data_IF_183996732676
#
_entry.id   IF_183996732676
#
_cell.length_a   1.000
_cell.length_b   1.000
_cell.length_c   1.000
_cell.angle_alpha   90.00
_cell.angle_beta   90.00
_cell.angle_gamma   90.00
#
_symmetry.space_group_name_H-M   'P 1'
#
loop_
_entity.id
_entity.type
_entity.pdbx_description
1 polymer ?
#
# COMPACT_ATOMS: atom_id res chain seq x y z
N UNK A 1 -2.07 -8.29 -28.60
CA UNK A 1 -2.30 -9.72 -26.79
C UNK A 1 -3.01 -9.65 -26.74
N UNK A 2 -3.53 -10.64 -26.44
CA UNK A 2 -4.20 -10.85 -24.39
C UNK A 2 -4.22 -11.33 -23.50
N UNK A 3 -3.87 -9.55 -22.97
CA UNK A 3 -3.28 -9.47 -21.35
C UNK A 3 -3.86 -10.04 -20.46
N UNK A 4 -3.83 -10.74 -19.13
CA UNK A 4 -4.45 -11.07 -18.46
C UNK A 4 -3.70 -10.42 -16.85
N UNK A 5 -4.60 -9.85 -16.14
CA UNK A 5 -3.77 -8.68 -15.39
C UNK A 5 -4.69 -9.48 -13.59
N UNK A 6 -4.06 -10.48 -12.86
CA UNK A 6 -4.34 -10.67 -12.04
C UNK A 6 -4.17 -10.17 -10.34
N UNK A 7 -4.83 -9.84 -9.69
CA UNK A 7 -4.93 -8.94 -8.44
C UNK A 7 -5.25 -10.39 -7.26
N UNK A 8 -3.81 -10.61 -6.62
CA UNK A 8 -3.54 -11.98 -5.70
C UNK A 8 -4.17 -11.36 -4.23
N UNK A 9 -4.26 -10.28 -3.51
CA UNK A 9 -5.09 -9.84 -2.75
C UNK A 9 -6.33 -10.69 -2.31
N UNK A 10 -6.21 -11.09 -1.37
CA UNK A 10 -7.16 -11.58 -0.50
C UNK A 10 -7.74 -11.92 1.17
N UNK A 11 -7.79 -10.68 1.55
CA UNK A 11 -8.00 -10.24 2.93
C UNK A 11 -9.10 -10.29 3.27
N UNK A 12 -9.62 -11.50 3.50
CA UNK A 12 -11.96 -10.89 4.19
C UNK A 12 -11.62 -10.90 5.37
N UNK A 13 -10.34 -11.38 6.49
CA UNK A 13 -10.27 -10.97 7.84
C UNK A 13 -9.94 -9.57 8.22
N UNK A 14 -8.89 -8.98 7.20
CA UNK A 14 -8.33 -7.64 7.55
C UNK A 14 -9.44 -6.58 6.81
N UNK A 15 -10.42 -7.06 5.43
CA UNK A 15 -11.18 -6.37 5.05
C UNK A 15 -12.41 -5.61 5.97
N UNK A 16 -12.76 -6.32 6.98
CA UNK A 16 -13.56 -6.45 8.16
C UNK A 16 -13.29 -4.85 8.91
N UNK A 17 -11.60 -4.77 8.82
CA UNK A 17 -11.25 -3.71 9.93
C UNK A 17 -10.53 -2.55 8.88
N UNK A 18 -10.80 -2.41 8.13
CA UNK A 18 -10.21 -1.58 7.06
C UNK A 18 -11.26 -0.50 6.93
N UNK A 19 -11.11 0.61 6.58
CA UNK A 19 -12.16 1.83 6.11
C UNK A 19 -12.06 1.48 4.62
N UNK A 20 -11.07 0.93 3.69
CA UNK A 20 -11.19 1.14 2.61
C UNK A 20 -10.74 -0.39 2.05
N UNK A 21 -11.71 -0.61 0.92
CA UNK A 21 -11.01 -1.82 0.63
C UNK A 21 -9.94 -1.78 -0.92
N UNK A 22 -8.92 -2.46 -0.90
CA UNK A 22 -7.94 -1.63 -1.85
C UNK A 22 -8.19 -2.67 -3.04
N UNK A 23 -8.87 -1.36 -3.83
CA UNK A 23 -8.91 -1.65 -5.68
C UNK A 23 -7.51 -1.78 -6.04
N UNK A 24 -7.22 -3.03 -6.89
CA UNK A 24 -6.11 -2.96 -7.31
C UNK A 24 -5.63 -2.21 -8.70
N UNK A 25 -5.76 -0.78 -7.93
CA UNK A 25 -5.63 0.11 -8.92
C UNK A 25 -4.32 0.21 -9.58
N UNK A 26 -3.25 -0.41 -8.80
CA UNK A 26 -1.82 -0.36 -9.75
C UNK A 26 -2.17 -1.21 -11.19
N UNK A 27 -3.27 -1.74 -10.70
CA UNK A 27 -3.49 -2.76 -12.26
C UNK A 27 -3.71 -1.98 -13.22
N UNK A 28 -4.59 -1.29 -12.96
CA UNK A 28 -5.83 -0.14 -13.16
C UNK A 28 -4.13 0.65 -14.25
N UNK A 29 -3.81 1.19 -13.72
CA UNK A 29 -2.15 1.75 -13.88
C UNK A 29 -1.52 1.36 -15.21
N UNK A 30 -1.31 -0.12 -15.26
CA UNK A 30 -0.77 -0.95 -15.56
C UNK A 30 -1.29 -1.15 -17.46
N UNK A 31 -2.85 -1.63 -16.70
CA UNK A 31 -3.59 -1.60 -18.18
C UNK A 31 -3.74 -0.14 -18.76
N UNK A 32 -3.76 1.06 -18.11
CA UNK A 32 -3.47 2.61 -18.60
C UNK A 32 -2.68 2.51 -19.76
N UNK A 33 -1.69 1.80 -19.71
CA UNK A 33 -0.19 2.11 -20.61
C UNK A 33 -0.57 1.25 -21.35
N UNK A 34 -1.66 0.17 -21.47
CA UNK A 34 -1.07 -0.90 -22.69
C UNK A 34 -2.25 -0.41 -23.71
N UNK A 35 -1.61 -0.22 -25.34
CA UNK A 35 -2.15 0.38 -26.13
C UNK A 35 -3.54 -0.54 -26.30
N UNK A 36 -5.17 -0.26 -26.03
CA UNK A 36 -6.05 -0.27 -26.12
C UNK A 36 -6.70 -1.41 -28.24
N UNK A 37 -5.76 -0.35 -29.10
CA UNK A 37 -5.40 -1.10 -30.15
C UNK A 37 -5.08 -2.53 -30.87
N UNK A 38 -3.91 -2.52 -29.74
CA UNK A 38 -3.59 -3.61 -29.65
C UNK A 38 -3.39 -4.75 -28.76
N UNK A 39 -3.70 -4.28 -27.92
CA UNK A 39 -4.14 -5.48 -26.63
C UNK A 39 -5.68 -5.50 -26.08
N UNK A 40 -5.90 -5.94 -26.07
CA UNK A 40 -7.29 -6.41 -25.15
C UNK A 40 -6.76 -7.16 -23.80
N UNK A 41 -7.06 -6.16 -23.05
CA UNK A 41 -6.84 -6.39 -21.30
C UNK A 41 -8.23 -6.58 -20.78
N UNK A 42 -8.07 -7.89 -19.56
CA UNK A 42 -8.96 -8.40 -18.84
C UNK A 42 -8.20 -8.23 -17.06
N UNK A 43 -8.53 -7.97 -16.60
CA UNK A 43 -8.46 -7.76 -14.87
C UNK A 43 -9.26 -8.86 -14.37
N UNK A 44 -8.33 -9.82 -13.58
CA UNK A 44 -9.12 -10.36 -12.70
C UNK A 44 -8.78 -10.34 -10.84
N UNK A 45 -9.78 -9.35 -10.45
CA UNK A 45 -9.56 -9.44 -9.08
C UNK A 45 -10.08 -10.65 -7.64
N UNK A 46 -9.32 -11.42 -7.22
CA UNK A 46 -9.52 -12.59 -6.87
C UNK A 46 -9.61 -12.03 -5.11
N UNK A 47 -10.18 -10.77 -5.09
CA UNK A 47 -10.49 -9.86 -3.30
C UNK A 47 -11.57 -10.42 -3.04
N UNK A 48 -12.75 -10.63 -3.98
CA UNK A 48 -13.88 -10.97 -3.90
C UNK A 48 -14.08 -12.87 -4.16
N UNK A 49 -13.84 -13.24 -4.31
CA UNK A 49 -13.32 -14.80 -4.50
C UNK A 49 -13.80 -15.46 -3.74
N UNK A 50 -14.50 -16.76 -3.85
CA UNK A 50 -15.01 -18.20 -2.77
C UNK A 50 -13.92 -19.12 -3.19
N UNK A 51 -13.49 -19.27 -4.31
CA UNK A 51 -12.50 -20.57 -4.88
C UNK A 51 -12.15 -19.87 -5.84
N UNK A 52 -11.35 -19.16 -5.75
CA UNK A 52 -9.90 -18.13 -6.41
C UNK A 52 -9.21 -19.19 -7.13
N UNK A 53 -9.03 -20.04 -6.87
CA UNK A 53 -8.23 -21.37 -8.21
C UNK A 53 -9.18 -21.54 -9.50
N UNK A 54 -10.21 -21.85 -9.01
CA UNK A 54 -10.98 -22.03 -10.61
C UNK A 54 -11.37 -21.16 -10.81
N UNK A 55 -11.93 -20.09 -10.21
CA UNK A 55 -11.82 -18.51 -11.00
C UNK A 55 -10.66 -18.32 -11.99
N UNK A 56 -9.17 -18.59 -11.53
CA UNK A 56 -7.98 -17.93 -12.17
C UNK A 56 -7.88 -19.19 -13.54
N UNK A 57 -8.22 -20.32 -13.18
CA UNK A 57 -8.36 -21.74 -14.36
C UNK A 57 -9.57 -21.45 -15.41
N UNK A 58 -10.76 -21.33 -15.04
CA UNK A 58 -12.02 -20.97 -16.06
C UNK A 58 -11.47 -19.55 -16.33
N UNK A 59 -10.91 -18.83 -16.00
CA UNK A 59 -10.96 -17.27 -16.75
C UNK A 59 -9.48 -17.48 -17.75
N UNK A 60 -8.70 -18.23 -16.87
CA UNK A 60 -7.61 -18.53 -17.95
C UNK A 60 -7.48 -19.43 -19.65
N UNK A 61 -8.62 -20.35 -19.02
CA UNK A 61 -9.53 -21.34 -20.29
C UNK A 61 -10.15 -20.46 -21.37
N UNK A 62 -11.25 -19.52 -20.55
CA UNK A 62 -11.81 -18.83 -21.19
C UNK A 62 -11.30 -17.64 -22.13
N UNK A 63 -10.46 -16.53 -21.64
CA UNK A 63 -10.00 -15.76 -22.05
C UNK A 63 -8.64 -15.84 -23.00
N UNK A 64 -7.83 -17.49 -22.72
CA UNK A 64 -6.71 -17.93 -23.23
C UNK A 64 -5.26 -16.83 -23.63
N UNK A 65 -5.19 -16.42 -22.20
CA UNK A 65 -3.86 -15.05 -22.62
C UNK A 65 -3.11 -15.65 -22.93
N UNK A 66 -1.91 -14.26 -23.68
CA UNK A 66 -0.37 -14.77 -24.10
C UNK A 66 0.12 -13.74 -23.90
N UNK A 67 -0.03 -13.12 -22.22
CA UNK A 67 0.81 -12.43 -21.05
C UNK A 67 -0.17 -12.83 -20.25
N UNK A 68 0.61 -12.97 -18.94
CA UNK A 68 -0.17 -12.85 -17.70
C UNK A 68 0.65 -11.50 -16.46
N UNK A 69 -0.14 -11.09 -16.05
CA UNK A 69 0.85 -10.15 -15.13
C UNK A 69 0.13 -10.22 -13.73
N UNK A 70 0.79 -10.29 -12.76
CA UNK A 70 0.46 -10.42 -11.42
C UNK A 70 1.14 -9.64 -10.45
N UNK A 71 -0.16 -9.18 -9.52
CA UNK A 71 0.66 -8.02 -8.69
C UNK A 71 0.40 -8.74 -7.19
N UNK A 72 1.16 -8.80 -6.72
CA UNK A 72 1.67 -8.53 -5.41
C UNK A 72 1.46 -7.78 -4.82
N UNK A 73 0.80 -7.22 -4.06
CA UNK A 73 0.29 -6.23 -3.22
C UNK A 73 0.84 -5.79 -1.82
N UNK A 74 0.92 -6.99 -1.01
CA UNK A 74 1.63 -7.01 0.34
C UNK A 74 2.51 -8.37 0.51
N UNK A 75 3.39 -8.55 1.18
CA UNK A 75 3.86 -9.76 1.57
C UNK A 75 3.05 -10.33 2.95
N UNK A 76 2.52 -9.74 3.80
CA UNK A 76 1.80 -10.27 5.21
C UNK A 76 0.71 -8.70 5.21
N UNK A 77 -0.01 -9.14 6.26
CA UNK A 77 -1.14 -8.73 6.80
C UNK A 77 -0.53 -7.77 8.16
N UNK A 78 0.79 -7.54 8.38
CA UNK A 78 1.45 -6.80 9.09
C UNK A 78 0.52 -7.07 10.75
N UNK A 79 0.31 -8.25 10.97
CA UNK A 79 -0.41 -8.19 12.62
C UNK A 79 0.72 -9.34 13.16
N UNK A 80 1.42 -8.96 14.43
CA UNK A 80 2.56 -9.44 14.82
C UNK A 80 1.06 -10.94 15.73
N UNK A 81 0.43 -10.41 16.12
CA UNK A 81 -0.79 -11.49 16.66
C UNK A 81 -1.32 -12.17 15.60
N UNK A 82 -1.34 -12.39 14.47
CA UNK A 82 -1.93 -13.40 13.66
C UNK A 82 -1.11 -13.08 12.34
N UNK A 83 0.11 -13.44 12.31
CA UNK A 83 1.01 -13.11 10.74
C UNK A 83 0.56 -13.90 9.51
N UNK A 84 0.06 -13.65 8.59
CA UNK A 84 -0.78 -14.23 7.46
C UNK A 84 0.20 -13.54 6.45
N UNK A 85 0.93 -14.75 6.20
CA UNK A 85 2.28 -14.53 4.79
C UNK A 85 1.37 -14.36 3.23
N UNK A 86 1.24 -13.34 2.35
CA UNK A 86 0.69 -13.72 1.46
C UNK A 86 1.10 -14.21 -0.03
N UNK A 87 2.41 -14.55 0.26
CA UNK A 87 3.05 -15.27 -1.20
C UNK A 87 3.13 -16.73 -1.50
N UNK A 88 2.33 -17.61 -0.55
CA UNK A 88 1.61 -18.27 -0.91
C UNK A 88 0.13 -18.83 -1.86
N UNK A 89 -0.16 -17.58 -1.77
CA UNK A 89 -1.32 -17.53 -2.47
C UNK A 89 -1.12 -17.17 -3.92
N UNK A 90 0.21 -16.18 -4.18
CA UNK A 90 0.49 -16.15 -5.51
C UNK A 90 1.16 -17.37 -6.11
N UNK A 91 2.46 -17.68 -5.42
CA UNK A 91 2.42 -19.14 -5.79
C UNK A 91 0.97 -19.81 -5.99
N UNK A 92 0.51 -20.41 -5.49
CA UNK A 92 -0.85 -21.27 -5.74
C UNK A 92 -1.22 -20.75 -7.14
N UNK A 93 -1.75 -19.05 -7.70
CA UNK A 93 -2.18 -19.06 -8.50
C UNK A 93 -1.02 -19.27 -9.77
N UNK A 94 0.10 -18.88 -9.74
CA UNK A 94 1.06 -19.21 -11.12
C UNK A 94 1.24 -20.69 -10.97
N UNK A 95 1.19 -21.51 -9.67
CA UNK A 95 0.80 -23.44 -10.25
C UNK A 95 -0.54 -23.39 -11.04
N UNK A 96 -1.64 -23.19 -10.53
CA UNK A 96 -2.71 -23.23 -11.80
C UNK A 96 -2.31 -22.44 -12.98
N UNK A 97 -2.51 -21.85 -12.89
CA UNK A 97 -1.65 -20.60 -14.59
C UNK A 97 -1.11 -21.90 -15.62
N UNK A 98 -0.36 -22.96 -14.85
CA UNK A 98 0.98 -23.27 -15.48
C UNK A 98 0.53 -24.85 -16.19
N UNK A 99 -0.93 -25.05 -15.45
CA UNK A 99 -1.86 -26.49 -15.73
C UNK A 99 -2.48 -25.73 -17.35
N UNK A 100 -2.98 -24.75 -16.99
CA UNK A 100 -4.19 -23.90 -18.07
C UNK A 100 -3.66 -23.56 -19.24
N UNK A 101 -2.55 -22.68 -19.33
CA UNK A 101 -1.43 -21.64 -19.99
C UNK A 101 -0.32 -21.93 -20.25
N UNK A 102 0.07 -21.40 -21.24
CA UNK A 102 1.52 -21.68 -21.50
C UNK A 102 2.00 -19.83 -22.06
N UNK A 103 1.19 -19.14 -21.73
CA UNK A 103 1.46 -17.49 -21.74
C UNK A 103 2.96 -17.26 -20.72
N UNK A 104 3.34 -16.41 -21.05
CA UNK A 104 4.38 -16.09 -19.63
C UNK A 104 4.14 -15.04 -18.86
N UNK A 105 4.15 -15.62 -17.44
CA UNK A 105 3.70 -14.82 -16.59
C UNK A 105 5.03 -13.99 -15.68
N UNK A 106 4.27 -12.66 -15.45
CA UNK A 106 4.96 -11.47 -15.13
C UNK A 106 4.47 -10.87 -14.07
N UNK A 107 5.47 -10.89 -12.82
CA UNK A 107 5.00 -10.64 -11.55
C UNK A 107 5.56 -9.43 -11.23
N UNK A 108 4.76 -8.23 -10.04
CA UNK A 108 5.43 -6.76 -9.93
C UNK A 108 4.20 -6.85 -8.84
N UNK A 109 3.93 -5.37 -8.50
CA UNK A 109 4.04 -4.89 -7.48
C UNK A 109 4.36 -4.20 -6.16
N UNK A 110 3.32 -3.82 -5.25
CA UNK A 110 4.63 -3.06 -4.30
C UNK A 110 5.38 -4.22 -3.61
N UNK A 111 4.93 -5.30 -3.22
CA UNK A 111 5.29 -6.25 -2.30
C UNK A 111 6.51 -6.73 -2.88
N UNK A 112 6.07 -7.20 -4.32
CA UNK A 112 7.50 -7.88 -5.00
C UNK A 112 8.65 -6.99 -5.23
N UNK A 113 8.76 -5.58 -5.22
CA UNK A 113 9.32 -4.72 -5.25
C UNK A 113 10.31 -4.77 -4.11
N UNK A 114 10.10 -4.92 -2.91
CA UNK A 114 10.34 -5.06 -1.50
C UNK A 114 11.79 -5.59 -1.59
N UNK A 115 11.53 -6.94 -2.43
CA UNK A 115 12.10 -8.22 -2.04
C UNK A 115 12.27 -9.16 -3.34
N UNK A 116 12.95 -8.49 -4.66
CA UNK A 116 12.30 -8.34 -5.97
C UNK A 116 12.93 -10.34 -6.37
N UNK A 117 14.21 -10.34 -5.83
CA UNK A 117 15.08 -11.54 -5.99
C UNK A 117 14.32 -12.84 -5.12
N UNK A 118 14.13 -12.58 -4.04
CA UNK A 118 13.42 -13.58 -3.14
C UNK A 118 12.03 -14.03 -3.08
N UNK A 119 11.55 -12.71 -3.86
CA UNK A 119 9.88 -12.90 -4.31
C UNK A 119 9.86 -13.60 -5.73
N UNK A 120 10.70 -13.35 -6.55
CA UNK A 120 10.76 -14.03 -7.54
C UNK A 120 11.12 -15.55 -7.50
N UNK A 121 12.23 -15.88 -6.84
CA UNK A 121 12.83 -17.20 -6.35
C UNK A 121 11.59 -18.01 -6.02
N UNK A 122 10.81 -17.46 -4.78
CA UNK A 122 9.72 -18.36 -4.47
C UNK A 122 8.93 -18.36 -4.90
N UNK A 123 7.86 -17.50 -6.01
CA UNK A 123 6.62 -17.82 -6.62
C UNK A 123 6.84 -18.41 -7.58
N UNK A 124 7.70 -18.36 -8.46
CA UNK A 124 8.76 -18.56 -9.62
C UNK A 124 7.82 -18.21 -11.02
N UNK A 125 7.52 -17.02 -11.10
CA UNK A 125 7.21 -16.29 -12.58
C UNK A 125 8.31 -16.56 -13.40
N UNK A 126 7.79 -16.07 -14.86
CA UNK A 126 9.00 -16.44 -16.08
C UNK A 126 9.43 -15.03 -16.13
N UNK A 127 8.90 -14.07 -15.72
CA UNK A 127 9.75 -12.55 -15.60
C UNK A 127 8.91 -12.07 -14.26
N UNK A 128 10.01 -11.08 -14.13
CA UNK A 128 8.87 -10.05 -12.59
C UNK A 128 9.71 -8.67 -13.00
N UNK A 129 8.95 -7.62 -12.60
CA UNK A 129 9.10 -6.21 -12.43
C UNK A 129 9.15 -5.18 -10.82
N UNK A 130 10.12 -5.22 -10.97
CA UNK A 130 10.57 -4.20 -9.79
C UNK A 130 10.18 -2.78 -9.87
N UNK A 131 9.86 -2.41 -9.03
CA UNK A 131 9.17 0.07 -9.07
C UNK A 131 7.62 -0.09 -10.05
N UNK A 132 7.91 1.16 -10.42
CA UNK A 132 6.64 1.77 -11.18
C UNK A 132 6.57 0.75 -12.74
N UNK A 133 5.66 -0.68 -12.91
CA UNK A 133 5.30 -1.15 -13.68
C UNK A 133 5.29 -1.18 -14.99
N UNK A 134 4.02 -0.22 -14.99
CA UNK A 134 3.35 0.69 -16.33
C UNK A 134 4.15 0.55 -17.44
N UNK A 135 4.99 1.42 -17.53
CA UNK A 135 5.61 1.86 -19.26
C UNK A 135 6.27 0.69 -19.45
N UNK A 136 7.14 -0.55 -18.41
CA UNK A 136 8.29 -1.31 -18.41
C UNK A 136 7.30 -2.64 -18.44
N UNK A 137 5.99 -3.01 -18.82
CA UNK A 137 4.96 -3.90 -18.40
C UNK A 137 4.45 -3.29 -19.86
N UNK A 138 4.47 -2.32 -20.49
CA UNK A 138 3.66 -1.75 -21.80
C UNK A 138 4.44 -2.37 -22.76
N UNK A 139 6.12 -1.87 -22.59
CA UNK A 139 7.21 -2.28 -23.35
C UNK A 139 7.34 -3.42 -24.04
N UNK A 140 7.45 -4.54 -22.66
CA UNK A 140 7.94 -5.59 -22.45
C UNK A 140 6.44 -6.34 -23.47
N UNK A 141 5.30 -6.26 -23.18
CA UNK A 141 4.11 -6.84 -23.40
C UNK A 141 4.24 -5.95 -25.67
N UNK A 142 4.90 -5.16 -25.77
CA UNK A 142 5.00 -4.92 -27.37
C UNK A 142 6.15 -5.44 -28.23
N UNK A 143 7.15 -5.81 -27.27
CA UNK A 143 8.72 -6.28 -27.40
C UNK A 143 7.87 -8.05 -27.86
N UNK A 144 7.37 -8.33 -26.95
CA UNK A 144 6.47 -9.99 -26.87
C UNK A 144 5.69 -9.99 -28.41
N UNK A 145 5.13 -9.12 -28.63
CA UNK A 145 3.71 -9.32 -29.95
C UNK A 145 4.59 -8.97 -31.13
N UNK A 146 5.72 -8.11 -31.02
CA UNK A 146 6.89 -7.93 -32.28
C UNK A 146 7.69 -9.60 -32.10
N UNK A 147 7.85 -10.12 -31.44
CA UNK A 147 8.49 -11.50 -31.57
C UNK A 147 10.24 -10.83 -31.39
N UNK A 148 10.09 -9.79 -30.58
CA UNK A 148 11.78 -9.79 -30.60
C UNK A 148 12.64 -10.12 -29.98
N UNK A 149 13.67 -10.42 -30.26
CA UNK A 149 14.49 -11.62 -29.32
C UNK A 149 15.42 -11.45 -27.75
N UNK A 150 15.11 -10.18 -27.67
CA UNK A 150 15.55 -9.72 -26.51
C UNK A 150 14.58 -7.99 -25.92
N UNK A 151 14.61 -8.31 -24.38
CA UNK A 151 14.14 -7.67 -23.73
C UNK A 151 14.22 -7.63 -22.35
N UNK A 152 15.68 -8.07 -22.35
CA UNK A 152 16.89 -8.36 -20.94
C UNK A 152 17.12 -6.96 -20.77
N UNK A 153 16.99 -5.80 -21.30
CA UNK A 153 17.51 -4.38 -21.10
C UNK A 153 16.52 -3.56 -20.39
N UNK A 154 15.20 -4.25 -20.47
CA UNK A 154 14.49 -3.70 -19.79
C UNK A 154 14.29 -2.82 -17.90
N UNK A 155 14.31 -1.75 -17.86
CA UNK A 155 14.66 -0.88 -16.48
C UNK A 155 13.34 -1.66 -15.38
N UNK A 156 14.20 -2.43 -14.21
CA UNK A 156 13.00 -2.86 -13.50
C UNK A 156 12.54 -4.49 -14.00
N UNK A 157 13.14 -4.85 -15.07
CA UNK A 157 13.19 -6.15 -14.94
C UNK A 157 13.80 -7.16 -14.20
N UNK A 158 13.56 -8.45 -13.60
CA UNK A 158 13.67 -9.39 -12.94
C UNK A 158 13.65 -10.70 -13.84
N UNK A 159 15.01 -11.46 -13.63
CA UNK A 159 14.82 -12.73 -14.79
C UNK A 159 16.13 -13.79 -14.57
N UNK A 160 15.66 -14.36 -15.19
CA UNK A 160 16.38 -16.01 -14.57
C UNK A 160 18.10 -16.10 -15.56
N UNK A 161 18.60 -16.12 -15.22
CA UNK A 161 19.84 -16.12 -16.24
C UNK A 161 20.93 -17.61 -16.02
N UNK A 162 20.89 -18.50 -15.97
CA UNK A 162 21.65 -19.64 -15.73
C UNK A 162 20.96 -20.19 -14.18
N UNK A 163 21.73 -20.13 -13.43
CA UNK A 163 20.92 -20.08 -11.99
C UNK A 163 21.16 -19.17 -11.01
N UNK A 164 21.91 -17.53 -11.57
CA UNK A 164 21.17 -16.30 -11.14
C UNK A 164 19.94 -16.12 -11.90
N UNK A 165 19.37 -15.13 -10.33
CA UNK A 165 18.32 -14.01 -10.46
C UNK A 165 19.15 -12.68 -10.36
N UNK A 166 18.79 -12.26 -11.83
CA UNK A 166 19.25 -10.79 -12.49
C UNK A 166 17.77 -9.73 -12.24
N UNK A 167 18.70 -8.80 -11.57
CA UNK A 167 17.52 -7.54 -11.14
C UNK A 167 17.69 -6.04 -11.92
N UNK A 168 17.76 -5.66 -12.88
CA UNK A 168 18.27 -4.69 -13.75
C UNK A 168 17.99 -2.87 -12.76
N UNK A 169 17.54 -3.59 -11.76
CA UNK A 169 17.33 -1.98 -10.83
C UNK A 169 15.83 -1.45 -11.02
N UNK A 170 15.06 -0.67 -9.93
CA UNK A 170 13.86 -0.31 -10.29
C UNK A 170 14.23 1.44 -11.42
N UNK A 171 12.79 1.44 -12.37
CA UNK A 171 12.90 2.51 -12.86
C UNK A 171 12.84 3.77 -12.17
N UNK A 172 13.60 4.74 -12.95
CA UNK A 172 14.36 5.83 -12.25
C UNK A 172 13.30 7.27 -12.73
N UNK A 173 11.82 6.88 -13.21
CA UNK A 173 11.16 8.19 -13.25
C UNK A 173 10.16 7.66 -13.40
N UNK A 174 9.26 7.33 -12.63
CA UNK A 174 7.48 7.00 -12.50
C UNK A 174 6.87 8.35 -12.76
N UNK A 175 5.66 8.28 -13.62
CA UNK A 175 5.42 9.09 -13.47
C UNK A 175 3.40 9.02 -13.83
N UNK A 176 2.42 9.54 -13.49
CA UNK A 176 1.80 9.93 -13.89
C UNK A 176 1.40 9.99 -15.19
N UNK A 177 1.67 8.91 -16.19
CA UNK A 177 1.74 9.91 -17.98
C UNK A 177 0.17 9.00 -18.54
N UNK A 178 -0.09 8.23 -17.24
CA UNK A 178 -1.53 7.74 -18.31
C UNK A 178 -2.70 7.41 -16.99
N UNK A 179 -3.88 8.08 -17.20
CA UNK A 179 -4.63 7.25 -16.36
C UNK A 179 -5.47 5.83 -16.12
N UNK A 180 -5.71 5.74 -15.28
CA UNK A 180 -6.32 4.48 -14.88
C UNK A 180 -7.33 3.58 -15.53
N UNK A 181 -7.05 2.37 -15.91
CA UNK A 181 -8.40 1.79 -16.65
C UNK A 181 -9.32 1.58 -15.97
N UNK A 182 -10.56 2.43 -15.10
CA UNK A 182 -11.10 1.89 -13.96
C UNK A 182 -12.40 1.08 -14.58
N UNK A 183 -12.39 1.11 -16.01
CA UNK A 183 -13.42 0.34 -16.69
C UNK A 183 -13.24 -1.43 -16.71
N UNK A 184 -12.07 -1.48 -16.44
CA UNK A 184 -11.68 -3.14 -16.69
C UNK A 184 -12.03 -4.17 -15.35
N UNK A 185 -12.34 -2.71 -14.43
CA UNK A 185 -13.00 -3.57 -12.62
C UNK A 185 -14.27 -3.34 -12.81
N UNK A 186 -14.62 -4.60 -11.80
CA UNK A 186 -15.83 -4.78 -11.36
C UNK A 186 -15.97 -3.40 -10.35
N UNK A 187 -16.29 -2.47 -10.40
CA UNK A 187 -16.52 -1.45 -9.66
C UNK A 187 -18.31 -1.48 -8.72
N UNK A 188 -18.78 -2.34 -9.59
CA UNK A 188 -20.18 -3.15 -8.99
C UNK A 188 -20.13 -3.23 -7.71
N UNK A 189 -19.04 -4.54 -7.59
CA UNK A 189 -18.89 -5.15 -6.53
C UNK A 189 -18.37 -3.97 -5.18
N UNK A 190 -17.28 -2.94 -5.49
CA UNK A 190 -16.92 -2.13 -4.38
C UNK A 190 -17.73 -1.17 -3.89
N UNK A 191 -19.10 -0.90 -4.93
CA UNK A 191 -19.64 -0.06 -4.42
C UNK A 191 -20.60 -0.90 -3.53
N UNK A 192 -21.28 -2.02 -4.43
CA UNK A 192 -21.57 -2.80 -3.20
C UNK A 192 -21.38 -3.25 -1.80
N UNK A 193 -19.89 -3.10 -1.83
CA UNK A 193 -19.16 -3.41 -0.76
C UNK A 193 -19.07 -2.50 0.31
N UNK A 194 -19.51 -1.13 0.11
CA UNK A 194 -19.57 0.45 0.46
C UNK A 194 -18.50 0.68 1.24
N UNK A 195 -17.16 0.16 0.85
CA UNK A 195 -15.87 0.98 1.00
C UNK A 195 -15.60 1.95 -0.19
N UNK A 196 -14.50 3.16 0.46
CA UNK A 196 -13.84 3.84 -0.37
C UNK A 196 -12.95 3.11 -1.62
N UNK A 197 -13.36 3.51 -2.78
CA UNK A 197 -12.28 3.93 -3.89
C UNK A 197 -11.14 4.17 -3.62
N UNK A 198 -9.70 3.77 -3.70
CA UNK A 198 -8.85 4.70 -3.64
C UNK A 198 -8.47 4.91 -5.33
N UNK A 199 -7.95 6.21 -4.71
CA UNK A 199 -7.53 7.34 -5.72
C UNK A 199 -5.81 8.04 -5.27
N UNK A 200 -4.90 7.96 -6.55
CA UNK A 200 -3.80 8.02 -5.64
C UNK A 200 -3.74 9.83 -6.05
N UNK A 201 -3.00 10.92 -5.33
CA UNK A 201 -2.79 12.13 -5.41
C UNK A 201 -1.20 12.47 -5.39
N UNK A 202 0.00 11.56 -4.90
CA UNK A 202 1.36 11.72 -5.08
C UNK A 202 1.41 9.76 -5.37
N UNK A 203 2.98 10.28 -5.59
CA UNK A 203 3.77 8.77 -5.01
C UNK A 203 4.74 9.35 -4.45
N UNK A 204 5.54 8.21 -3.76
CA UNK A 204 6.90 8.27 -2.98
C UNK A 204 6.72 8.70 -1.46
N UNK A 205 8.30 8.79 -0.92
CA UNK A 205 8.58 8.92 0.10
C UNK A 205 8.09 10.43 0.25
N UNK A 206 6.78 10.69 0.64
CA UNK A 206 6.83 11.91 1.32
C UNK A 206 6.48 12.22 3.01
N UNK A 207 6.64 10.58 3.63
CA UNK A 207 6.93 10.23 5.08
C UNK A 207 7.90 9.41 5.78
N UNK A 208 7.34 8.33 5.08
CA UNK A 208 8.71 7.01 5.20
C UNK A 208 9.44 7.18 3.76
N UNK A 209 10.66 7.00 4.22
CA UNK A 209 11.81 6.54 3.23
C UNK A 209 11.63 5.28 2.72
N UNK A 210 10.64 5.18 2.22
CA UNK A 210 10.98 3.97 1.01
C UNK A 210 11.43 3.60 0.45
N UNK A 211 12.34 2.69 0.65
CA UNK A 211 13.19 1.71 0.16
C UNK A 211 12.38 1.29 -2.06
N UNK A 212 11.64 1.35 -1.63
CA UNK A 212 10.18 0.71 -2.18
C UNK A 212 10.35 1.70 -4.09
N UNK A 213 10.91 2.47 -3.80
CA UNK A 213 10.89 3.35 -5.02
C UNK A 213 11.60 3.81 -6.15
N UNK A 214 12.94 3.87 -5.76
CA UNK A 214 14.43 3.36 -6.27
C UNK A 214 14.66 4.61 -7.05
N UNK A 215 13.86 5.47 -7.15
CA UNK A 215 14.20 7.46 -7.30
C UNK A 215 14.16 8.02 -5.95
N UNK A 216 15.81 8.28 -6.17
CA UNK A 216 16.25 9.42 -5.06
C UNK A 216 16.19 10.70 -5.40
N UNK A 217 15.66 11.42 -4.81
CA UNK A 217 15.63 13.18 -5.08
C UNK A 217 17.14 13.26 -3.97
N UNK A 218 17.83 14.57 -4.25
CA UNK A 218 19.24 14.91 -3.55
C UNK A 218 18.84 15.13 -2.48
N UNK A 219 17.85 14.90 -2.04
CA UNK A 219 17.75 14.89 -0.01
C UNK A 219 17.62 12.73 -0.35
N UNK A 220 17.29 12.13 -0.89
CA UNK A 220 17.58 10.65 -0.60
C UNK A 220 15.48 10.06 -0.82
N UNK A 221 14.97 11.31 -1.20
CA UNK A 221 13.93 10.77 -1.01
C UNK A 221 12.59 10.69 -2.42
N UNK A 222 12.14 10.32 -3.09
CA UNK A 222 11.42 10.12 -4.42
C UNK A 222 10.04 10.39 -4.20
N UNK A 223 9.56 11.30 -4.85
CA UNK A 223 8.27 12.64 -4.65
C UNK A 223 7.63 12.70 -6.24
N UNK A 224 6.53 12.12 -6.68
CA UNK A 224 5.93 12.82 -7.54
C UNK A 224 4.56 12.83 -7.14
N UNK A 225 4.03 14.41 -7.33
CA UNK A 225 2.60 14.99 -7.31
C UNK A 225 2.13 15.12 -8.88
N UNK A 226 1.02 14.70 -8.32
CA UNK A 226 -0.33 14.55 -9.58
C UNK A 226 -0.46 15.76 -10.21
N UNK A 227 -1.09 15.99 -11.08
CA UNK A 227 -1.74 17.38 -11.46
C UNK A 227 -3.38 17.40 -10.64
N UNK A 228 -3.66 18.82 -10.10
CA UNK A 228 -4.67 18.78 -8.98
C UNK A 228 -6.16 18.20 -9.98
N UNK A 229 -6.00 19.15 -11.68
CA UNK A 229 -6.68 18.90 -12.28
C UNK A 229 -7.17 17.28 -12.83
N UNK A 230 -6.28 16.72 -12.73
CA UNK A 230 -6.34 15.19 -12.87
C UNK A 230 -7.30 14.17 -12.17
N UNK A 231 -6.67 14.88 -10.44
CA UNK A 231 -7.38 14.36 -9.53
C UNK A 231 -8.71 14.57 -9.44
N UNK A 232 -9.18 15.93 -10.07
CA UNK A 232 -10.30 15.96 -9.62
C UNK A 232 -11.00 15.08 -10.84
N UNK A 233 -11.15 15.19 -12.03
CA UNK A 233 -11.73 14.68 -13.01
C UNK A 233 -11.69 13.11 -12.85
N UNK A 234 -11.02 12.35 -12.60
CA UNK A 234 -10.73 10.91 -11.65
C UNK A 234 -11.76 10.58 -10.24
N UNK A 235 -12.24 11.82 -10.07
CA UNK A 235 -12.93 11.94 -8.46
C UNK A 235 -14.17 12.35 -9.30
N UNK A 236 -14.42 13.06 -9.73
CA UNK A 236 -15.61 13.36 -11.48
C UNK A 236 -16.15 11.99 -11.68
N UNK A 237 -15.46 11.28 -12.71
CA UNK A 237 -15.61 10.22 -13.31
C UNK A 237 -16.08 8.81 -12.26
N UNK A 238 -15.54 9.08 -10.64
CA UNK A 238 -15.94 7.69 -10.05
C UNK A 238 -17.45 8.47 -9.52
N UNK A 239 -17.91 9.81 -9.57
CA UNK A 239 -19.16 9.78 -9.32
C UNK A 239 -20.61 9.74 -10.23
N UNK A 240 -19.82 10.29 -11.16
CA UNK A 240 -20.77 10.37 -12.77
C UNK A 240 -21.28 9.03 -13.26
N UNK A 241 -19.60 8.07 -13.42
CA UNK A 241 -19.87 7.17 -14.59
C UNK A 241 -19.51 5.73 -13.28
N UNK A 242 -19.73 5.41 -12.36
CA UNK A 242 -19.50 4.45 -11.61
C UNK A 242 -20.78 4.60 -10.56
N UNK A 243 -21.23 5.87 -10.48
CA UNK A 243 -21.74 5.99 -8.89
C UNK A 243 -21.18 6.21 -7.75
N UNK A 244 -20.01 6.13 -7.42
CA UNK A 244 -19.13 5.94 -6.24
C UNK A 244 -19.04 7.33 -6.04
N UNK A 245 -19.39 7.32 -4.54
CA UNK A 245 -19.25 8.65 -3.39
C UNK A 245 -18.80 8.69 -2.41
N UNK A 246 -17.98 7.15 -2.44
CA UNK A 246 -16.64 7.34 -1.05
C UNK A 246 -15.34 6.87 -1.74
N UNK A 247 -14.31 7.85 -1.32
CA UNK A 247 -13.37 7.50 -1.69
C UNK A 247 -12.49 7.52 -0.46
N UNK A 248 -11.03 6.87 -1.09
CA UNK A 248 -10.14 6.99 -0.27
C UNK A 248 -8.63 7.32 -1.32
N UNK A 249 -8.36 8.86 -0.19
CA UNK A 249 -7.09 9.27 -0.81
C UNK A 249 -6.02 8.15 -0.05
N UNK A 250 -5.15 7.78 -1.63
CA UNK A 250 -4.15 6.32 -0.59
C UNK A 250 -3.07 6.78 -0.47
N UNK A 251 -3.03 8.21 -0.57
CA UNK A 251 -1.44 8.82 0.20
C UNK A 251 -1.13 8.30 1.43
N UNK A 252 0.18 8.08 1.58
CA UNK A 252 0.87 7.48 2.87
C UNK A 252 0.49 8.77 3.78
N UNK A 253 0.59 10.38 3.23
CA UNK A 253 0.40 11.89 4.13
C UNK A 253 -0.23 12.21 3.28
N UNK A 254 -1.69 12.94 3.05
CA UNK A 254 -2.14 13.73 2.45
C UNK A 254 -1.45 14.98 2.85
N UNK A 255 -1.66 15.70 3.93
CA UNK A 255 -1.63 16.80 4.37
C UNK A 255 0.37 17.54 3.75
N UNK A 256 1.19 16.46 3.38
CA UNK A 256 2.31 16.82 2.89
C UNK A 256 2.78 16.55 0.97
N UNK A 257 2.76 17.55 0.17
CA UNK A 257 2.95 18.95 0.85
C UNK A 257 1.83 19.79 1.56
N UNK A 258 1.85 20.61 2.57
CA UNK A 258 0.70 21.32 2.93
C UNK A 258 0.02 22.13 1.94
N UNK A 259 1.00 23.00 0.71
CA UNK A 259 0.33 23.61 0.06
C UNK A 259 -0.50 22.86 -1.73
N UNK A 260 -0.21 21.54 -1.85
CA UNK A 260 -0.82 20.65 -2.54
C UNK A 260 -2.21 20.19 -2.11
N UNK A 261 -1.84 20.17 -0.80
CA UNK A 261 -3.08 19.27 0.12
C UNK A 261 -4.25 20.29 0.20
N UNK A 262 -3.83 21.67 0.24
CA UNK A 262 -4.62 22.77 0.67
C UNK A 262 -5.68 22.94 -0.72
N UNK A 263 -4.81 23.34 -1.74
CA UNK A 263 -4.96 23.29 -3.32
C UNK A 263 -5.82 22.31 -3.76
N UNK A 264 -5.63 20.84 -3.28
CA UNK A 264 -6.60 19.92 -3.81
C UNK A 264 -8.29 19.90 -3.14
N UNK A 265 -7.83 20.08 -1.49
CA UNK A 265 -9.77 20.48 -1.27
C UNK A 265 -10.35 22.16 -1.48
N UNK A 266 -9.95 22.74 -2.22
CA UNK A 266 -9.94 23.39 -2.72
C UNK A 266 -10.57 23.50 -4.20
N UNK A 267 -9.79 23.01 -4.81
CA UNK A 267 -10.30 21.89 -6.25
C UNK A 267 -11.86 21.29 -6.19
N UNK A 268 -11.47 20.29 -5.22
CA UNK A 268 -12.37 19.70 -5.22
C UNK A 268 -13.90 20.52 -4.41
N UNK A 269 -13.63 21.26 -3.56
CA UNK A 269 -14.31 22.35 -3.46
C UNK A 269 -15.53 23.16 -4.42
N UNK A 270 -14.25 23.44 -5.40
CA UNK A 270 -14.99 24.86 -6.31
C UNK A 270 -15.55 23.67 -7.79
N UNK A 271 -15.47 22.51 -7.36
CA UNK A 271 -15.99 21.26 -8.66
C UNK A 271 -17.53 21.49 -7.96
N UNK A 272 -17.81 21.36 -6.67
CA UNK A 272 -19.14 20.97 -5.95
C UNK A 272 -19.17 19.03 -5.95
N UNK A 273 -18.17 18.50 -5.67
CA UNK A 273 -18.26 17.44 -5.85
C UNK A 273 -19.07 16.76 -4.73
N UNK A 274 -20.12 15.74 -4.14
CA UNK A 274 -20.55 15.59 -3.49
C UNK A 274 -20.15 13.75 -2.93
N UNK A 275 -19.05 14.01 -2.88
CA UNK A 275 -17.83 12.87 -2.14
C UNK A 275 -17.91 13.13 -0.95
N UNK A 276 -17.61 11.66 -0.22
CA UNK A 276 -17.14 11.74 1.27
C UNK A 276 -15.70 10.55 1.04
N UNK A 277 -14.65 11.59 1.63
CA UNK A 277 -13.52 10.72 1.37
C UNK A 277 -12.92 10.77 2.96
N UNK A 278 -11.82 9.56 2.99
CA UNK A 278 -10.81 9.42 3.51
C UNK A 278 -9.58 9.44 3.79
N UNK A 279 -8.60 9.62 4.49
CA UNK A 279 -7.05 9.73 3.92
C UNK A 279 -6.36 9.21 5.03
N UNK A 280 -5.08 9.17 4.98
CA UNK A 280 -4.02 9.13 5.70
C UNK A 280 -3.43 9.93 6.08
N UNK A 281 -3.68 11.22 7.32
CA UNK A 281 -2.45 12.17 7.93
C UNK A 281 -0.71 12.06 8.58
N UNK A 282 -0.04 12.58 8.06
CA UNK A 282 1.37 12.74 9.16
C UNK A 282 0.87 13.26 10.17
N UNK A 283 1.70 12.67 11.13
CA UNK A 283 1.33 13.33 12.46
C UNK A 283 1.81 14.42 12.57
N UNK A 284 2.48 15.31 11.67
CA UNK A 284 2.86 17.04 11.35
C UNK A 284 2.96 17.68 10.02
N UNK A 285 3.11 18.25 10.39
CA UNK A 285 2.70 19.72 8.97
C UNK A 285 1.29 19.47 8.26
N UNK A 286 0.48 19.67 9.56
CA UNK A 286 -0.80 19.85 9.81
C UNK A 286 -0.95 21.54 10.00
N UNK A 287 -2.17 21.89 9.58
CA UNK A 287 -2.95 23.67 9.89
C UNK A 287 -4.41 23.61 10.55
N UNK A 288 -4.59 24.58 11.24
CA UNK A 288 -6.33 24.79 11.23
C UNK A 288 -6.99 24.70 9.58
N UNK A 289 -5.92 25.93 8.88
CA UNK A 289 -7.01 26.16 7.68
C UNK A 289 -6.97 24.81 6.77
N UNK A 290 -6.07 23.94 7.02
CA UNK A 290 -6.32 22.37 6.02
C UNK A 290 -7.24 21.73 6.39
N UNK A 291 -7.58 21.61 7.73
CA UNK A 291 -8.26 21.10 8.54
C UNK A 291 -10.06 21.17 7.89
N UNK A 292 -9.94 22.95 8.20
CA UNK A 292 -11.21 23.20 7.55
C UNK A 292 -11.49 23.48 6.20
N UNK A 293 -10.35 23.14 5.30
CA UNK A 293 -10.33 22.76 4.14
C UNK A 293 -10.96 20.90 3.61
N UNK A 294 -10.37 20.48 3.97
CA UNK A 294 -10.45 19.04 4.42
C UNK A 294 -12.37 18.99 4.80
N UNK A 295 -12.56 19.22 5.63
CA UNK A 295 -13.76 19.25 6.17
C UNK A 295 -14.90 19.97 5.29
N UNK A 296 -14.73 20.71 4.67
CA UNK A 296 -15.36 21.46 3.40
C UNK A 296 -15.55 20.60 2.35
N UNK A 297 -14.43 19.88 1.76
CA UNK A 297 -14.01 19.17 0.77
C UNK A 297 -14.90 17.96 0.80
N UNK A 298 -15.24 17.85 1.99
CA UNK A 298 -16.00 15.87 2.34
C UNK A 298 -15.42 14.87 2.72
N UNK A 299 -14.39 15.66 3.17
CA UNK A 299 -13.87 14.99 4.38
C UNK A 299 -14.11 14.03 5.71
N UNK A 300 -14.06 12.73 5.76
CA UNK A 300 -15.27 12.34 6.80
C UNK A 300 -14.18 12.08 8.04
N UNK A 301 -12.86 11.14 8.06
CA UNK A 301 -12.61 10.61 8.22
C UNK A 301 -11.02 10.72 8.26
N UNK A 302 -10.00 10.93 9.15
CA UNK A 302 -8.41 11.02 8.80
C UNK A 302 -7.49 9.89 9.49
N UNK A 303 -6.69 8.87 8.93
CA UNK A 303 -6.18 7.86 9.78
C UNK A 303 -4.47 8.32 9.92
N UNK A 304 -4.47 8.78 11.26
CA UNK A 304 -2.98 8.82 11.73
C UNK A 304 -1.96 7.51 12.44
N UNK A 305 -1.00 7.55 11.49
CA UNK A 305 0.41 6.49 12.49
C UNK A 305 0.80 7.10 13.89
N UNK A 306 0.98 6.29 14.65
CA UNK A 306 1.33 6.97 16.11
C UNK A 306 2.89 6.84 16.06
N UNK A 307 3.19 7.14 17.29
CA UNK A 307 4.72 7.17 17.06
C UNK A 307 5.12 5.40 17.15
N UNK A 308 6.12 5.44 16.81
CA UNK A 308 7.11 3.97 16.95
C UNK A 308 7.25 3.58 15.29
N UNK A 309 8.20 2.72 15.38
CA UNK A 309 8.59 1.94 14.37
C UNK A 309 9.41 2.78 13.35
N UNK A 310 9.09 2.67 12.09
CA UNK A 310 10.36 3.37 11.26
C UNK A 310 10.72 4.93 11.47
N UNK A 311 10.44 5.93 12.69
CA UNK A 311 10.46 7.25 12.50
C UNK A 311 12.22 7.17 12.57
N UNK A 312 13.19 7.83 11.74
CA UNK A 312 14.41 7.71 11.59
C UNK A 312 14.82 8.89 12.82
N UNK A 313 13.37 9.48 12.89
CA UNK A 313 13.96 10.76 13.71
C UNK A 313 14.74 10.94 15.27
N UNK A 314 15.72 10.92 15.04
CA UNK A 314 16.55 10.67 16.33
C UNK A 314 16.64 11.62 17.78
N UNK A 315 14.57 12.04 17.68
CA UNK A 315 14.40 12.65 18.98
C UNK A 315 13.82 11.77 20.14
N UNK A 316 13.84 12.62 21.07
CA UNK A 316 12.90 12.29 22.33
C UNK A 316 11.48 11.60 22.08
N UNK A 317 11.37 10.59 22.87
CA UNK A 317 9.45 10.32 22.62
C UNK A 317 8.89 11.45 22.76
N UNK A 318 8.91 12.70 23.65
CA UNK A 318 8.25 13.59 23.78
C UNK A 318 8.29 14.71 22.93
N UNK A 319 9.45 15.12 21.90
CA UNK A 319 9.72 15.70 20.81
C UNK A 319 8.79 15.10 19.94
N UNK A 320 9.17 13.48 19.49
CA UNK A 320 7.93 12.94 18.33
C UNK A 320 6.49 12.94 18.75
N UNK A 321 5.82 12.72 20.00
CA UNK A 321 4.68 12.46 20.38
C UNK A 321 3.82 14.18 20.08
N UNK A 322 4.77 14.99 20.49
CA UNK A 322 4.05 16.93 20.00
C UNK A 322 3.30 16.94 19.02
N UNK A 323 4.11 16.64 17.76
CA UNK A 323 2.99 17.22 16.47
C UNK A 323 2.43 16.16 16.68
N UNK A 324 1.92 14.87 16.88
CA UNK A 324 0.99 14.34 17.01
C UNK A 324 0.12 14.77 17.74
N UNK A 325 -0.11 15.03 18.77
CA UNK A 325 -0.77 15.92 19.82
C UNK A 325 -1.09 17.10 19.17
N UNK A 326 -0.07 17.92 18.26
CA UNK A 326 -1.13 18.82 18.45
C UNK A 326 -1.93 18.56 16.92
N UNK A 327 -1.50 17.89 15.70
CA UNK A 327 -2.39 17.44 14.86
C UNK A 327 -3.85 17.10 15.32
N UNK A 328 -3.62 16.56 16.43
CA UNK A 328 -5.10 15.64 16.95
C UNK A 328 -5.70 16.69 17.80
N UNK A 329 -5.22 17.74 18.50
CA UNK A 329 -6.36 18.61 18.81
C UNK A 329 -6.63 19.93 17.71
N UNK A 330 -6.25 19.62 16.33
CA UNK A 330 -6.44 20.20 15.21
C UNK A 330 -7.75 19.84 14.69
N UNK A 331 -7.65 18.87 14.93
CA UNK A 331 -8.91 17.52 14.04
C UNK A 331 -9.79 17.53 14.89
N UNK A 332 -9.56 17.97 16.12
CA UNK A 332 -10.39 17.99 17.44
C UNK A 332 -11.43 19.30 16.93
N UNK A 333 -10.85 20.74 17.50
CA UNK A 333 -11.04 22.10 17.35
C UNK A 333 -12.30 22.06 15.92
N UNK A 334 -11.47 21.76 14.66
CA UNK A 334 -12.34 21.67 13.75
C UNK A 334 -13.41 20.76 13.41
N UNK A 335 -13.37 19.67 14.40
CA UNK A 335 -14.87 18.48 14.03
C UNK A 335 -14.21 17.86 13.43
N UNK A 336 -13.05 17.32 12.93
CA UNK A 336 -12.88 16.48 12.13
C UNK A 336 -12.52 15.05 12.55
N UNK A 337 -13.05 14.07 12.41
CA UNK A 337 -12.63 12.97 12.66
C UNK A 337 -11.59 11.90 12.43
N UNK A 338 -10.78 11.63 13.63
CA UNK A 338 -9.26 10.75 13.48
C UNK A 338 -9.29 9.12 14.19
N UNK A 339 -8.35 8.77 13.30
CA UNK A 339 -8.33 7.32 14.09
C UNK A 339 -6.85 7.40 14.65
N UNK A 340 -6.36 7.15 15.14
CA UNK A 340 -4.81 6.31 15.70
C UNK A 340 -4.58 5.18 15.37
N UNK A 341 -3.26 4.61 15.06
CA UNK A 341 -2.59 3.37 14.87
C UNK A 341 -1.16 3.02 15.57
N UNK A 342 -1.23 3.31 16.99
CA UNK A 342 0.13 3.36 18.19
C UNK A 342 0.66 2.10 17.93
N UNK A 343 1.95 2.44 17.58
CA UNK A 343 3.11 1.15 17.59
C UNK A 343 3.66 0.66 19.00
N UNK A 344 3.40 -0.41 19.70
CA UNK A 344 4.31 -0.67 20.49
C UNK A 344 5.40 -1.81 20.10
N UNK A 345 6.61 -1.80 21.20
CA UNK A 345 7.07 -3.14 20.85
C UNK A 345 8.42 -2.45 20.10
N UNK A 346 8.69 -1.24 19.84
CA UNK A 346 9.55 -0.52 18.86
C UNK A 346 11.13 -0.36 19.77
N UNK A 347 12.31 -0.49 19.48
CA UNK A 347 13.95 -0.28 19.49
C UNK A 347 13.98 0.23 20.31
N UNK A 348 14.14 -0.06 21.99
CA UNK A 348 14.06 1.17 23.08
C UNK A 348 13.39 1.17 23.93
N UNK A 349 11.51 0.43 23.66
CA UNK A 349 10.64 0.53 24.20
C UNK A 349 11.33 -0.16 25.58
N UNK A 350 10.22 0.67 26.62
CA UNK A 350 10.11 0.27 27.77
C UNK A 350 8.66 0.57 28.81
N UNK A 351 8.44 -0.15 29.65
CA UNK A 351 7.52 0.15 30.39
C UNK A 351 7.21 1.63 30.31
N UNK A 352 8.09 2.06 30.95
CA UNK A 352 7.57 3.94 31.30
C UNK A 352 7.22 4.76 29.61
N UNK A 353 7.82 4.36 28.68
CA UNK A 353 7.68 4.41 27.17
C UNK A 353 6.27 4.14 26.86
N UNK A 354 5.75 2.75 27.40
CA UNK A 354 4.52 2.63 27.00
C UNK A 354 3.54 3.23 27.78
N UNK A 355 3.47 3.24 28.86
CA UNK A 355 2.58 4.19 30.08
C UNK A 355 2.22 5.35 29.02
N UNK A 356 3.67 6.00 28.85
CA UNK A 356 3.59 7.45 28.31
C UNK A 356 2.17 7.21 26.39
N UNK A 357 2.88 6.41 25.90
CA UNK A 357 1.57 6.64 24.72
C UNK A 357 0.36 6.19 25.05
N UNK A 358 0.35 4.97 26.13
CA UNK A 358 -0.88 4.83 26.62
C UNK A 358 -2.00 6.40 27.33
N UNK A 359 -0.78 6.90 27.99
CA UNK A 359 -1.49 8.22 28.47
C UNK A 359 -1.60 9.68 27.54
N UNK A 360 -0.98 9.10 26.65
CA UNK A 360 -1.71 10.29 25.10
C UNK A 360 -2.56 9.73 24.98
N UNK A 361 -3.18 8.23 24.28
CA UNK A 361 -4.36 7.91 23.99
C UNK A 361 -5.41 8.10 24.57
N UNK A 362 -5.14 8.09 25.90
CA UNK A 362 -6.26 8.27 27.18
C UNK A 362 -6.78 9.97 27.28
N UNK A 363 -5.83 10.48 26.92
CA UNK A 363 -6.12 11.85 27.07
C UNK A 363 -6.67 12.58 25.47
N UNK A 364 -6.95 11.89 24.18
CA UNK A 364 -7.47 12.03 22.94
C UNK A 364 -8.60 11.37 22.82
N UNK A 365 -9.26 11.98 22.11
CA UNK A 365 -10.49 11.10 21.88
C UNK A 365 -10.78 10.56 19.99
N UNK A 366 -10.05 9.93 20.02
CA UNK A 366 -10.13 9.68 18.18
C UNK A 366 -11.78 8.46 18.18
N UNK A 367 -11.75 8.56 16.98
CA UNK A 367 -13.34 7.58 16.43
C UNK A 367 -12.47 5.92 17.28
N UNK A 368 -11.37 5.85 16.58
CA UNK A 368 -11.03 4.59 16.96
C UNK A 368 -9.13 4.82 17.48
N UNK A 369 -8.71 3.98 18.26
CA UNK A 369 -7.23 3.48 18.77
C UNK A 369 -7.16 2.34 18.73
N UNK A 370 -6.06 1.73 17.35
CA UNK A 370 -5.64 0.53 17.11
C UNK A 370 -4.02 0.92 17.58
N UNK A 371 -3.81 -0.53 18.79
CA UNK A 371 -2.70 -0.51 19.58
C UNK A 371 -2.04 -1.96 18.68
N UNK A 372 -0.86 -1.94 18.23
CA UNK A 372 -0.23 -2.60 16.94
C UNK A 372 0.81 -2.82 17.71
N UNK A 373 1.05 -4.05 18.14
CA UNK A 373 1.89 -4.62 18.69
C UNK A 373 3.31 -5.47 17.44
N UNK A 374 4.75 -5.13 18.19
CA UNK A 374 5.64 -5.27 17.17
C UNK A 374 5.69 -4.27 15.40
N UNK A 375 6.95 -3.65 15.73
CA UNK A 375 7.56 -3.64 14.44
C UNK A 375 7.65 -4.19 12.90
N UNK A 376 6.69 -4.49 11.95
CA UNK A 376 7.17 -5.07 10.73
C UNK A 376 8.57 -4.34 10.39
N UNK A 377 9.47 -5.27 10.58
CA UNK A 377 11.06 -5.98 9.85
C UNK A 377 10.82 -5.77 8.19
N UNK A 378 11.48 -4.31 7.73
CA UNK A 378 11.51 -3.87 6.42
C UNK A 378 12.71 -3.74 5.45
N UNK A 379 13.53 -4.96 5.01
CA UNK A 379 15.25 -4.78 4.33
C UNK A 379 15.15 -3.30 4.31
N UNK A 380 16.95 -2.97 4.68
CA UNK A 380 17.14 -1.61 4.70
C UNK A 380 17.08 -0.78 5.59
N UNK A 381 15.91 -1.12 6.47
CA UNK A 381 15.53 0.19 7.71
C UNK A 381 16.31 -0.25 9.09
N UNK A 382 16.46 0.69 10.08
CA UNK A 382 16.81 0.53 10.72
C UNK A 382 17.13 -0.43 11.99
N UNK A 383 15.80 -0.53 11.42
CA UNK A 383 14.89 -1.85 12.50
C UNK A 383 15.52 -3.08 12.03
N UNK A 384 16.09 -3.22 10.62
CA UNK A 384 16.44 -4.41 10.06
C UNK A 384 17.84 -4.57 10.99
N UNK A 385 18.71 -3.42 10.37
CA UNK A 385 19.85 -3.78 11.28
C UNK A 385 19.84 -3.80 12.33
N UNK A 386 19.14 -3.32 13.43
CA UNK A 386 19.15 -3.70 15.00
C UNK A 386 18.70 -5.15 14.98
N UNK A 387 17.48 -6.15 13.90
CA UNK A 387 17.16 -7.03 14.18
C UNK A 387 18.56 -8.28 13.93
N UNK A 388 19.66 -7.92 12.70
CA UNK A 388 20.71 -8.37 12.92
C UNK A 388 21.61 -8.46 13.41
N UNK A 389 21.78 -7.33 14.46
CA UNK A 389 22.54 -7.17 15.62
C UNK A 389 22.49 -7.87 16.37
N UNK A 390 20.80 -7.91 16.82
CA UNK A 390 20.00 -8.91 17.73
C UNK A 390 19.74 -10.19 17.34
N UNK A 391 20.06 -10.59 16.36
CA UNK A 391 20.22 -11.77 15.81
C UNK A 391 18.77 -12.54 15.40
N UNK A 392 17.69 -11.40 15.35
CA UNK A 392 16.34 -11.74 15.11
C UNK A 392 15.89 -12.15 13.87
N UNK A 393 16.91 -11.98 12.92
CA UNK A 393 16.49 -12.55 11.79
C UNK A 393 18.26 -12.73 11.30
N UNK A 394 18.74 -13.70 10.28
CA UNK A 394 20.15 -14.29 10.09
C UNK A 394 20.00 -13.28 9.02
N UNK A 395 19.78 -12.76 7.84
CA UNK A 395 19.42 -12.47 6.67
C UNK A 395 18.82 -11.23 6.57
N UNK A 396 18.31 -10.54 5.79
CA UNK A 396 17.85 -9.42 5.59
C UNK A 396 16.44 -10.43 4.31
N UNK A 397 17.37 -11.25 3.61
CA UNK A 397 16.38 -12.01 2.62
C UNK A 397 15.35 -12.90 3.43
N UNK A 398 15.67 -12.98 4.80
CA UNK A 398 14.83 -13.76 5.45
C UNK A 398 13.44 -12.86 5.58
N UNK A 399 13.47 -11.69 5.32
CA UNK A 399 12.11 -10.85 5.37
C UNK A 399 10.66 -11.10 4.24
N UNK A 400 11.41 -11.78 3.64
CA UNK A 400 10.63 -12.45 2.73
C UNK A 400 9.56 -13.09 3.56
N UNK A 401 9.28 -13.45 4.70
CA UNK A 401 8.70 -14.02 5.47
C UNK A 401 8.03 -12.75 6.83
N UNK A 402 6.94 -12.93 7.39
CA UNK A 402 5.99 -12.04 8.09
C UNK A 402 7.39 -12.09 9.31
N UNK A 403 8.02 -10.98 9.23
CA UNK A 403 9.28 -10.84 10.95
C UNK A 403 8.92 -9.83 11.43
N UNK A 404 8.66 -9.35 13.17
CA UNK A 404 8.75 -8.76 13.58
C UNK A 404 9.82 -8.33 14.58
N UNK A 405 10.23 -7.17 14.85
CA UNK A 405 10.97 -6.99 16.00
C UNK A 405 9.92 -6.37 16.97
N UNK A 406 10.04 -7.16 18.37
CA UNK A 406 9.38 -6.88 19.84
C UNK A 406 10.55 -6.86 20.68
N UNK A 407 10.78 -5.43 21.09
CA UNK A 407 12.06 -5.37 22.30
C UNK A 407 12.24 -5.54 23.39
N UNK A 408 13.16 -6.20 23.92
CA UNK A 408 13.37 -7.32 24.62
C UNK A 408 13.01 -7.04 26.24
N UNK A 409 12.50 -5.75 26.32
CA UNK A 409 12.11 -5.01 28.07
C UNK A 409 10.50 -5.38 27.66
N UNK A 410 9.56 -5.64 26.96
CA UNK A 410 8.21 -5.33 26.99
C UNK A 410 7.71 -6.72 26.17
N UNK A 411 8.78 -7.84 26.03
CA UNK A 411 8.28 -9.13 25.16
C UNK A 411 7.51 -9.75 25.74
N UNK A 412 7.55 -10.11 27.39
CA UNK A 412 6.83 -11.17 27.89
C UNK A 412 5.71 -10.09 28.40
N UNK A 413 5.39 -9.32 28.45
CA UNK A 413 4.33 -9.00 29.63
C UNK A 413 3.08 -8.05 28.46
N UNK A 414 3.59 -7.37 27.07
CA UNK A 414 3.38 -6.58 26.43
C UNK A 414 1.82 -6.98 25.88
N UNK A 415 1.96 -8.15 25.23
CA UNK A 415 0.50 -8.53 24.72
C UNK A 415 -0.95 -8.29 25.58
N UNK A 416 -0.48 -9.07 26.77
CA UNK A 416 -1.50 -9.40 27.80
C UNK A 416 -1.91 -7.86 28.47
N UNK A 417 -1.09 -7.02 28.70
CA UNK A 417 -1.00 -5.81 29.13
C UNK A 417 -1.53 -5.30 28.14
N UNK A 418 -1.47 -4.61 26.71
CA UNK A 418 -1.99 -4.19 26.25
C UNK A 418 -3.60 -4.16 25.71
N UNK A 419 -3.90 -5.95 26.03
CA UNK A 419 -4.83 -6.38 25.86
C UNK A 419 -6.13 -6.55 26.82
N UNK A 420 -5.05 -6.09 28.19
CA UNK A 420 -6.20 -5.39 28.99
C UNK A 420 -6.55 -4.11 29.31
N UNK A 421 -5.81 -3.49 28.92
CA UNK A 421 -5.72 -2.03 28.52
C UNK A 421 -6.95 -1.80 27.61
N UNK A 422 -6.89 -2.33 26.70
CA UNK A 422 -7.78 -2.15 25.75
C UNK A 422 -9.10 -2.34 25.70
N UNK A 423 -9.24 -3.38 26.53
CA UNK A 423 -10.73 -4.23 26.98
C UNK A 423 -11.25 -3.09 27.91
N UNK A 424 -10.72 -1.50 28.60
CA UNK A 424 -11.51 -0.81 29.41
C UNK A 424 -11.68 0.16 28.29
N UNK A 425 -11.84 0.15 27.44
CA UNK A 425 -11.93 1.65 26.61
C UNK A 425 -12.39 0.64 24.91
N UNK A 426 -13.31 1.16 24.99
CA UNK A 426 -14.58 0.68 23.63
C UNK A 426 -13.87 0.57 22.99
N UNK A 427 -13.06 2.26 22.18
CA UNK A 427 -12.65 2.37 20.88
C UNK A 427 -11.30 2.05 20.88
N UNK A 428 -10.73 1.04 21.56
CA UNK A 428 -9.44 0.38 21.81
C UNK A 428 -9.55 -0.91 20.62
N UNK A 429 -9.01 -0.81 19.80
CA UNK A 429 -8.82 -2.55 19.30
C UNK A 429 -7.45 -2.91 19.58
N UNK A 430 -7.02 -4.40 19.85
CA UNK A 430 -5.50 -4.63 19.90
C UNK A 430 -5.70 -4.98 18.01
N UNK A 431 -4.54 -5.01 17.58
CA UNK A 431 -3.67 -5.71 16.41
C UNK A 431 -2.56 -6.05 16.10
#
# INVERSE_FOLDING_TARGET
MRILLIATNRHKQLMSRMSAQPLPIGLAYVAGHLDPTRHTVKILDLMFSDDYLNEVENTARAFQPELVGISIRNLSNHSYLDPQWQLPITKAVIEQLRTTTKAPIVCGGPAFSILPQECFAYVGPDLGIAGDAGETFAELADRLERGEPSYFDLPGLVYRAGDQIISNGMRSSPQFSRPPRLEDLDMAKYRQAGFGIGVLTKLGGFYYPTQQSGMQTEDGAWRVIRPIGEVVREVEDLEERFSLRKIFFIDNCFNIPLAHAKALCQALIDADLRVHWNTCLAPYGCDADLVQLMKQAGCALVLMGGIGGDSHDGGTLDERLEPLLETCRLCEAGGLHYTISQVFGEPGETRETVERKLALLRNLKPAMANLRIGVSILPGTAVAARALEERIIGDEADLIRPTFYLAGAVRNWIVEYLKAEAAKHPRWNLL
#
